data_IF_816257257735
#
_entry.id   IF_816257257735
#
_cell.length_a   1.000
_cell.length_b   1.000
_cell.length_c   1.000
_cell.angle_alpha   90.00
_cell.angle_beta   90.00
_cell.angle_gamma   90.00
#
_symmetry.space_group_name_H-M   'P 1'
#
loop_
_entity.id
_entity.type
_entity.pdbx_description
1 polymer ?
#
# COMPACT_ATOMS: atom_id res chain seq x y z
N UNK A 1 0.83 32.52 -1.66
CA UNK A 1 1.99 31.99 -1.47
C UNK A 1 1.78 31.08 -0.24
N UNK A 2 1.96 30.00 -0.39
CA UNK A 2 1.57 29.28 0.66
C UNK A 2 2.24 29.42 1.77
N UNK A 3 2.38 29.38 2.89
CA UNK A 3 2.32 29.71 4.28
C UNK A 3 3.72 29.40 4.64
N UNK A 4 5.43 30.09 4.92
CA UNK A 4 6.26 29.40 5.13
C UNK A 4 5.82 28.53 6.54
N UNK A 5 6.57 26.74 6.11
CA UNK A 5 6.46 26.18 7.26
C UNK A 5 7.44 26.51 8.45
N UNK A 6 6.78 25.80 9.58
CA UNK A 6 8.19 25.92 10.74
C UNK A 6 8.45 25.00 10.98
N UNK A 7 9.69 24.71 11.46
CA UNK A 7 10.66 23.26 11.99
C UNK A 7 9.42 22.43 11.80
N UNK A 8 8.68 22.96 12.99
CA UNK A 8 7.29 21.66 13.98
C UNK A 8 6.67 21.55 13.00
N UNK A 9 6.02 21.99 12.04
CA UNK A 9 5.14 21.26 10.95
C UNK A 9 5.58 20.49 9.74
N UNK A 10 7.35 20.98 9.58
CA UNK A 10 8.07 19.84 9.30
C UNK A 10 7.89 18.79 9.59
N UNK A 11 8.27 18.68 10.88
CA UNK A 11 8.41 18.07 11.55
C UNK A 11 7.64 16.31 11.79
N UNK A 12 6.12 17.10 11.79
CA UNK A 12 4.65 17.02 12.05
C UNK A 12 4.64 15.98 10.37
N UNK A 13 5.03 16.89 9.42
CA UNK A 13 4.80 16.07 7.87
C UNK A 13 5.79 15.08 7.78
N UNK A 14 6.50 14.91 8.31
CA UNK A 14 7.64 13.63 8.45
C UNK A 14 6.94 12.65 9.31
N UNK A 15 6.33 12.93 10.29
CA UNK A 15 5.78 11.72 10.91
C UNK A 15 4.08 11.42 10.29
N UNK A 16 3.88 11.90 9.44
CA UNK A 16 2.39 11.65 8.96
C UNK A 16 2.59 11.20 7.77
N UNK A 17 3.67 11.45 6.93
CA UNK A 17 3.88 11.41 5.25
C UNK A 17 5.36 10.57 5.35
N UNK A 18 6.11 10.25 6.10
CA UNK A 18 7.52 9.45 5.64
C UNK A 18 7.00 8.23 5.71
N UNK A 19 7.33 7.28 5.41
CA UNK A 19 6.92 6.04 5.36
C UNK A 19 8.07 4.97 5.41
N UNK A 20 7.75 3.67 6.37
CA UNK A 20 8.77 2.65 6.39
C UNK A 20 8.40 1.23 6.41
N UNK A 21 9.28 0.55 5.97
CA UNK A 21 8.85 -1.05 6.07
C UNK A 21 8.27 -1.55 6.77
N UNK A 22 7.17 -2.01 7.13
CA UNK A 22 6.64 -2.68 8.64
C UNK A 22 7.17 -4.09 8.51
N UNK A 23 7.31 -4.87 7.45
CA UNK A 23 6.60 -6.01 6.21
C UNK A 23 8.15 -7.04 6.89
N UNK A 24 9.26 -6.06 7.03
CA UNK A 24 10.40 -6.73 7.49
C UNK A 24 11.65 -7.37 6.43
N UNK A 25 10.69 -6.60 5.25
CA UNK A 25 11.18 -7.24 3.96
C UNK A 25 12.85 -6.63 3.61
N UNK A 26 13.68 -6.98 2.55
CA UNK A 26 14.91 -6.45 2.64
C UNK A 26 14.34 -5.34 1.26
N UNK A 27 15.50 -3.98 1.77
CA UNK A 27 14.91 -3.00 0.63
C UNK A 27 15.11 -3.45 -1.00
N UNK A 28 16.05 -4.55 -1.30
CA UNK A 28 16.09 -5.74 -2.52
C UNK A 28 15.32 -5.87 -3.28
N UNK A 29 14.10 -6.62 -2.33
CA UNK A 29 13.34 -7.68 -2.35
C UNK A 29 11.74 -6.79 -3.01
N UNK A 30 11.45 -5.86 -2.69
CA UNK A 30 10.51 -4.55 -2.93
C UNK A 30 11.02 -4.53 -4.72
N UNK A 31 11.97 -4.69 -4.88
CA UNK A 31 12.24 -4.42 -6.52
C UNK A 31 11.76 -5.60 -7.48
N UNK A 32 12.22 -6.61 -6.48
CA UNK A 32 11.92 -7.97 -7.58
C UNK A 32 10.09 -8.05 -7.12
N UNK A 33 9.10 -7.84 -6.13
CA UNK A 33 8.26 -8.24 -5.69
C UNK A 33 6.93 -7.29 -6.47
N UNK A 34 7.28 -5.80 -6.95
CA UNK A 34 6.82 -5.24 -7.22
C UNK A 34 6.33 -5.57 -8.44
N UNK A 35 7.64 -5.86 -9.68
CA UNK A 35 7.83 -6.40 -11.00
C UNK A 35 7.44 -7.92 -11.06
N UNK A 36 7.20 -8.87 -9.86
CA UNK A 36 6.66 -9.86 -10.27
C UNK A 36 4.87 -9.96 -10.20
N UNK A 37 5.01 -9.30 -9.22
CA UNK A 37 3.00 -9.01 -8.48
C UNK A 37 3.00 -8.30 -10.07
N UNK A 38 2.56 -7.32 -10.13
CA UNK A 38 2.21 -6.71 -11.64
C UNK A 38 2.45 -7.99 -12.98
N UNK A 39 3.13 -8.82 -13.42
CA UNK A 39 3.82 -9.99 -14.30
C UNK A 39 2.47 -10.71 -13.67
N UNK A 40 2.01 -11.10 -12.63
CA UNK A 40 0.94 -12.00 -12.38
C UNK A 40 -0.32 -11.54 -12.78
N UNK A 41 -0.43 -10.48 -12.01
CA UNK A 41 -1.67 -9.58 -12.92
C UNK A 41 -2.13 -9.72 -14.08
N UNK A 42 -0.80 -9.09 -15.16
CA UNK A 42 -0.98 -9.19 -16.31
C UNK A 42 -0.98 -10.66 -16.86
N UNK A 43 -0.57 -11.87 -16.19
CA UNK A 43 -1.19 -13.14 -16.84
C UNK A 43 -2.27 -13.70 -16.32
N UNK A 44 -2.70 -13.55 -14.91
CA UNK A 44 -4.30 -13.94 -14.83
C UNK A 44 -4.99 -13.00 -15.66
N UNK A 45 -4.66 -12.07 -15.70
CA UNK A 45 -6.11 -10.67 -17.15
C UNK A 45 -5.57 -11.85 -18.30
N UNK A 46 -4.78 -11.76 -18.39
CA UNK A 46 -4.70 -12.67 -20.22
C UNK A 46 -4.88 -13.89 -19.95
N UNK A 47 -5.08 -14.79 -18.93
CA UNK A 47 -5.26 -16.29 -18.92
C UNK A 47 -7.22 -15.90 -18.82
N UNK A 48 -7.42 -15.29 -18.43
CA UNK A 48 -9.17 -15.12 -18.25
C UNK A 48 -9.62 -14.68 -19.86
N UNK A 49 -9.23 -13.99 -20.33
CA UNK A 49 -9.21 -13.26 -21.50
C UNK A 49 -8.97 -14.43 -22.30
N UNK A 50 -8.18 -15.31 -22.92
CA UNK A 50 -7.88 -16.29 -23.56
C UNK A 50 -9.07 -17.18 -23.44
N UNK A 51 -9.55 -17.38 -22.16
CA UNK A 51 -10.48 -18.54 -21.36
C UNK A 51 -11.91 -18.21 -21.87
N UNK A 52 -12.14 -16.85 -21.96
CA UNK A 52 -13.59 -16.35 -22.51
C UNK A 52 -13.59 -16.19 -23.86
N UNK A 53 -12.63 -16.60 -24.67
CA UNK A 53 -12.60 -15.98 -25.99
C UNK A 53 -11.98 -17.37 -26.70
N UNK A 54 -12.11 -18.48 -25.78
CA UNK A 54 -11.40 -19.67 -26.65
C UNK A 54 -12.48 -20.39 -27.22
N UNK A 55 -13.70 -20.19 -27.34
CA UNK A 55 -14.88 -20.83 -28.47
C UNK A 55 -14.98 -19.97 -29.86
N UNK A 56 -14.28 -19.01 -29.58
CA UNK A 56 -14.26 -18.28 -31.16
C UNK A 56 -13.61 -18.47 -32.09
N UNK A 57 -12.31 -19.43 -31.38
CA UNK A 57 -11.06 -19.75 -32.25
C UNK A 57 -10.97 -20.69 -33.66
N UNK A 58 -12.94 -21.42 -34.06
CA UNK A 58 -13.19 -21.66 -34.43
C UNK A 58 -13.76 -21.31 -36.50
N UNK A 59 -14.93 -22.05 -36.67
CA UNK A 59 -15.58 -21.48 -37.84
C UNK A 59 -16.39 -20.20 -37.29
N UNK A 60 -16.66 -19.41 -37.95
CA UNK A 60 -17.33 -18.02 -37.58
C UNK A 60 -18.71 -18.30 -37.37
N UNK A 61 -19.14 -18.15 -36.15
CA UNK A 61 -20.56 -18.66 -35.33
C UNK A 61 -20.95 -16.87 -35.02
N UNK A 62 -21.83 -16.43 -34.85
CA UNK A 62 -22.37 -14.95 -34.33
C UNK A 62 -22.94 -15.34 -33.51
N UNK A 63 -23.29 -16.34 -32.64
CA UNK A 63 -23.81 -16.42 -31.04
C UNK A 63 -22.87 -16.98 -30.25
N UNK A 64 -21.92 -18.10 -30.95
CA UNK A 64 -20.61 -17.83 -29.81
C UNK A 64 -19.85 -16.72 -30.06
N UNK A 65 -20.00 -15.84 -30.69
CA UNK A 65 -18.93 -14.87 -30.73
C UNK A 65 -19.53 -13.57 -29.85
N UNK A 66 -21.56 -13.41 -29.58
CA UNK A 66 -21.74 -12.46 -28.75
C UNK A 66 -21.49 -12.69 -27.55
N UNK A 67 -21.85 -14.83 -26.96
CA UNK A 67 -21.56 -15.06 -25.95
C UNK A 67 -20.35 -14.92 -25.39
N UNK A 68 -19.30 -15.01 -25.94
CA UNK A 68 -17.50 -14.97 -26.01
C UNK A 68 -17.74 -13.36 -25.37
N UNK A 69 -17.80 -12.60 -26.48
CA UNK A 69 -17.90 -11.12 -25.96
C UNK A 69 -18.39 -10.71 -24.59
N UNK A 70 -19.72 -11.33 -24.13
CA UNK A 70 -20.24 -11.14 -22.85
C UNK A 70 -19.57 -11.70 -22.04
N UNK A 71 -19.12 -12.87 -22.13
CA UNK A 71 -18.21 -13.55 -20.84
C UNK A 71 -16.96 -12.49 -20.51
N UNK A 72 -16.20 -11.92 -21.89
CA UNK A 72 -15.40 -11.00 -21.63
C UNK A 72 -15.47 -9.58 -20.89
N UNK A 73 -16.90 -9.37 -21.10
CA UNK A 73 -16.88 -8.05 -20.61
C UNK A 73 -17.63 -7.83 -19.36
N UNK A 74 -18.35 -9.05 -18.99
CA UNK A 74 -18.63 -9.05 -17.32
C UNK A 74 -17.56 -9.84 -16.58
N UNK A 75 -16.60 -10.16 -17.30
CA UNK A 75 -14.97 -10.36 -16.03
C UNK A 75 -15.11 -9.01 -15.66
N UNK A 76 -14.67 -9.04 -13.98
CA UNK A 76 -13.65 -7.94 -13.34
C UNK A 76 -12.39 -8.09 -13.55
N UNK A 77 -11.40 -7.49 -14.50
CA UNK A 77 -9.84 -7.39 -14.15
C UNK A 77 -9.48 -7.86 -13.22
N UNK A 78 -8.52 -8.02 -12.61
CA UNK A 78 -7.44 -8.41 -11.38
C UNK A 78 -6.54 -6.98 -11.61
N UNK A 79 -6.35 -6.68 -10.87
CA UNK A 79 -5.62 -5.05 -10.37
C UNK A 79 -4.77 -5.39 -9.56
N UNK A 80 -3.34 -4.71 -9.49
CA UNK A 80 -2.63 -4.56 -8.43
C UNK A 80 -2.83 -2.76 -8.50
N UNK A 81 -2.62 -3.37 -6.79
CA UNK A 81 -2.56 -1.30 -6.42
C UNK A 81 -1.49 -1.68 -5.41
N UNK A 82 -0.69 -0.36 -5.05
CA UNK A 82 0.40 -0.21 -4.58
C UNK A 82 0.04 0.20 -3.15
N UNK A 83 -0.03 -0.39 -1.92
CA UNK A 83 -0.49 0.35 -0.93
C UNK A 83 1.18 1.17 -0.24
N UNK A 84 0.12 2.16 0.51
CA UNK A 84 1.41 2.68 1.07
C UNK A 84 2.35 2.08 2.53
N UNK A 85 3.22 1.99 2.83
CA UNK A 85 3.50 1.20 4.13
C UNK A 85 3.59 1.98 5.22
N UNK A 86 3.30 1.66 6.03
CA UNK A 86 2.72 2.40 7.87
C UNK A 86 3.99 3.89 7.83
N UNK A 87 3.13 4.28 8.44
CA UNK A 87 3.70 6.40 8.34
C UNK A 87 4.51 6.57 9.62
N UNK A 88 5.72 6.49 9.37
CA UNK A 88 6.62 6.83 10.72
C UNK A 88 6.01 7.15 12.27
N UNK A 89 5.13 8.08 12.29
CA UNK A 89 4.93 7.95 14.02
C UNK A 89 4.47 6.95 14.73
N UNK A 90 3.97 5.60 13.57
CA UNK A 90 3.35 4.39 13.98
C UNK A 90 4.89 3.75 14.69
N UNK A 91 5.59 3.56 14.12
CA UNK A 91 6.61 2.74 14.40
C UNK A 91 7.52 3.63 15.39
N UNK A 92 7.59 4.75 15.24
CA UNK A 92 8.17 6.13 16.31
C UNK A 92 7.38 5.75 17.89
N UNK A 93 5.75 5.62 17.78
CA UNK A 93 5.21 5.70 18.93
C UNK A 93 5.25 4.24 19.67
N UNK A 94 5.10 3.36 18.94
CA UNK A 94 5.69 1.55 18.98
C UNK A 94 6.76 1.53 19.97
N UNK A 95 8.12 2.29 19.32
CA UNK A 95 8.87 1.90 20.09
C UNK A 95 9.17 2.29 21.20
N UNK A 96 8.47 3.75 21.47
CA UNK A 96 8.24 4.56 22.89
C UNK A 96 7.49 4.08 23.95
N UNK A 97 6.24 3.14 23.29
CA UNK A 97 5.56 2.84 24.56
C UNK A 97 6.22 1.59 25.11
N UNK A 98 6.87 0.71 24.21
CA UNK A 98 7.77 -0.51 24.70
C UNK A 98 8.38 0.36 25.61
N UNK A 99 9.53 1.15 25.19
CA UNK A 99 10.14 1.60 26.14
C UNK A 99 9.50 2.18 27.68
N UNK A 100 8.70 3.00 27.57
CA UNK A 100 7.88 3.57 28.59
C UNK A 100 7.50 2.14 29.55
N UNK A 101 6.83 1.49 28.74
CA UNK A 101 6.34 -0.12 29.88
C UNK A 101 7.60 -0.59 30.85
N UNK A 102 8.75 -0.29 30.23
CA UNK A 102 10.09 -1.17 30.66
C UNK A 102 10.95 0.02 31.36
N UNK A 103 10.55 1.03 31.57
CA UNK A 103 11.24 2.36 32.31
C UNK A 103 10.75 2.82 33.23
N UNK A 104 9.05 3.12 32.80
CA UNK A 104 8.39 3.79 33.78
C UNK A 104 7.80 4.86 32.86
N UNK A 105 6.58 5.56 33.76
CA UNK A 105 5.61 6.36 33.24
C UNK A 105 6.44 7.93 33.61
N UNK A 106 7.48 7.83 34.49
CA UNK A 106 8.29 8.94 34.67
C UNK A 106 9.64 9.17 33.99
N UNK A 107 9.79 8.35 32.97
CA UNK A 107 11.18 8.29 31.81
C UNK A 107 10.73 9.26 31.02
N UNK A 108 11.92 9.61 30.19
CA UNK A 108 12.50 10.75 29.53
C UNK A 108 11.18 10.54 28.24
N UNK A 109 11.65 8.91 27.59
CA UNK A 109 10.73 7.97 26.48
C UNK A 109 9.16 8.82 26.67
N UNK A 110 8.36 8.64 27.97
CA UNK A 110 7.35 9.36 28.38
C UNK A 110 6.88 10.50 28.15
N UNK A 111 7.92 11.12 28.03
CA UNK A 111 7.43 12.82 28.14
C UNK A 111 7.49 12.82 26.71
N UNK A 112 8.33 11.85 25.61
CA UNK A 112 9.30 12.18 23.87
C UNK A 112 7.48 11.76 23.61
N UNK A 113 6.94 10.20 23.91
CA UNK A 113 5.90 10.01 23.64
C UNK A 113 4.79 10.73 23.65
N UNK A 114 4.74 11.41 24.55
CA UNK A 114 3.48 12.46 24.74
C UNK A 114 3.73 13.51 23.89
N UNK A 115 5.23 13.86 23.53
CA UNK A 115 5.26 15.14 22.32
C UNK A 115 5.05 14.85 20.99
N UNK A 116 5.64 13.36 20.48
CA UNK A 116 4.65 12.83 19.39
C UNK A 116 3.26 13.19 19.49
N UNK A 117 2.75 12.39 20.08
CA UNK A 117 1.03 12.40 19.77
C UNK A 117 0.73 13.71 19.60
N UNK A 118 1.47 14.75 20.91
CA UNK A 118 0.66 15.94 20.63
C UNK A 118 1.40 16.81 19.32
N UNK A 119 1.76 16.66 18.42
CA UNK A 119 2.68 16.79 16.94
C UNK A 119 1.67 16.43 16.27
N UNK A 120 1.13 15.29 16.18
CA UNK A 120 0.31 14.41 15.40
C UNK A 120 -1.51 14.98 15.52
N UNK A 121 -2.28 15.76 16.78
CA UNK A 121 -3.08 16.22 16.82
C UNK A 121 -3.39 17.44 16.51
N UNK A 122 -2.22 18.34 16.38
CA UNK A 122 -1.82 19.66 16.01
C UNK A 122 -2.79 19.63 14.45
N UNK A 123 -4.00 19.24 14.36
CA UNK A 123 -4.70 19.48 12.59
C UNK A 123 -4.53 20.83 12.44
#
# INVERSE_FOLDING_TARGET
>A
MPRRRTPQDDKRLSYAKDRRNEYGENDKSTRKNIRLSRRYVARANRRKASEALATTRGPADPDQAEQAQERFERRRPKRWDKWPDEPLHVTVTGTLETRVEREGPDSANAARLARVRARLRRT
#
